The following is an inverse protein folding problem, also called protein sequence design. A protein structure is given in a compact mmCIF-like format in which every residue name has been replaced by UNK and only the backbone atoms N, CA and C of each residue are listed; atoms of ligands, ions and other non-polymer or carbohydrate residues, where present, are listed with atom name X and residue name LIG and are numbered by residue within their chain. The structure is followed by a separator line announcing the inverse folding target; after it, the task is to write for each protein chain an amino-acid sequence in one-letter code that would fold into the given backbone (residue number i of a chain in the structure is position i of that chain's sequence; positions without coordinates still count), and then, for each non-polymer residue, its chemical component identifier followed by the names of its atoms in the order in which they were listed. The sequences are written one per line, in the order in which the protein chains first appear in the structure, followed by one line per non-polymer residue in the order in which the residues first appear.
data_IF_288628370048
#
_entry.id   IF_288628370048
#
_cell.length_a   1.000
_cell.length_b   1.000
_cell.length_c   1.000
_cell.angle_alpha   90.00
_cell.angle_beta   90.00
_cell.angle_gamma   90.00
#
_symmetry.space_group_name_H-M   'P 1'
#
loop_
_entity.id
_entity.type
_entity.pdbx_description
1 polymer ?
#
# COMPACT_ATOMS: atom_id res chain seq x y z
N UNK A 1 1.89 -4.82 -18.84
CA UNK A 1 1.99 -5.56 -20.28
C UNK A 1 3.61 -6.65 -19.74
N UNK A 2 3.31 -7.83 -20.28
CA UNK A 2 4.76 -8.88 -19.83
C UNK A 2 5.51 -8.86 -20.62
N UNK A 3 6.95 -8.80 -20.82
CA UNK A 3 7.92 -9.67 -21.99
C UNK A 3 8.62 -10.40 -21.19
N UNK A 4 8.93 -11.39 -22.14
CA UNK A 4 9.81 -12.63 -21.79
C UNK A 4 10.97 -13.11 -22.74
N UNK A 5 11.82 -12.75 -22.51
CA UNK A 5 13.21 -13.15 -23.56
C UNK A 5 13.83 -14.74 -23.43
N UNK A 6 13.94 -15.41 -23.82
CA UNK A 6 14.94 -16.94 -24.02
C UNK A 6 14.54 -17.25 -22.55
N UNK A 7 13.70 -17.02 -22.19
CA UNK A 7 13.24 -17.80 -20.49
C UNK A 7 14.56 -17.03 -19.21
N UNK A 8 15.27 -15.97 -19.36
CA UNK A 8 15.88 -15.55 -18.93
C UNK A 8 15.64 -14.26 -18.38
N UNK A 9 15.36 -13.54 -18.85
CA UNK A 9 14.92 -12.06 -18.79
C UNK A 9 13.50 -11.85 -19.00
N UNK A 10 12.88 -11.70 -17.84
CA UNK A 10 11.05 -11.24 -17.45
C UNK A 10 11.27 -10.16 -16.78
N UNK A 11 10.69 -8.51 -17.52
CA UNK A 11 10.32 -7.59 -17.00
C UNK A 11 8.66 -7.24 -17.45
N UNK A 12 7.86 -7.24 -16.31
CA UNK A 12 6.39 -6.25 -16.25
C UNK A 12 6.47 -5.44 -16.06
N UNK A 13 5.56 -4.31 -16.74
CA UNK A 13 5.25 -3.16 -16.53
C UNK A 13 3.71 -2.87 -16.17
N UNK A 14 3.30 -2.28 -15.34
CA UNK A 14 1.76 -2.43 -14.74
C UNK A 14 1.56 -0.93 -15.09
N UNK A 15 0.65 -0.07 -15.57
CA UNK A 15 0.22 1.31 -15.70
C UNK A 15 -1.60 1.48 -14.97
N UNK A 16 -1.87 1.79 -13.67
CA UNK A 16 -3.50 1.54 -13.51
C UNK A 16 -3.71 3.48 -12.85
N UNK A 17 -5.06 3.87 -13.31
CA UNK A 17 -5.18 5.01 -12.85
C UNK A 17 -6.77 4.75 -11.98
N UNK A 18 -6.93 5.21 -11.12
CA UNK A 18 -8.18 4.66 -10.11
C UNK A 18 -8.54 6.04 -9.88
N UNK A 19 -10.34 6.37 -9.86
CA UNK A 19 -11.01 6.83 -9.73
C UNK A 19 -11.63 7.02 -8.36
N UNK A 20 -12.32 7.93 -7.57
CA UNK A 20 -12.76 8.07 -6.12
C UNK A 20 -13.93 8.96 -6.46
N UNK A 21 -14.47 9.06 -6.51
CA UNK A 21 -15.98 10.30 -5.91
C UNK A 21 -16.05 10.96 -4.41
N UNK A 22 -15.18 9.82 -3.36
CA UNK A 22 -15.11 10.44 -2.56
C UNK A 22 -14.10 11.41 -1.99
N UNK A 23 -13.13 11.83 -3.20
CA UNK A 23 -12.06 13.07 -2.54
C UNK A 23 -12.60 14.23 -3.52
N UNK A 24 -11.91 15.21 -3.32
CA UNK A 24 -12.51 16.98 -3.62
C UNK A 24 -12.33 16.51 -5.15
N UNK A 25 -12.93 17.31 -5.65
CA UNK A 25 -12.88 18.02 -7.14
C UNK A 25 -11.15 18.11 -7.58
N UNK A 26 -10.82 17.79 -8.45
CA UNK A 26 -9.54 18.05 -9.17
C UNK A 26 -8.16 16.51 -8.47
N UNK A 27 -8.45 16.13 -7.43
CA UNK A 27 -7.88 15.51 -6.50
C UNK A 27 -8.67 13.76 -6.78
N UNK A 28 -9.77 13.52 -7.64
CA UNK A 28 -10.64 12.70 -7.24
C UNK A 28 -9.84 11.27 -8.34
N UNK A 29 -8.41 11.42 -9.04
CA UNK A 29 -7.73 10.13 -9.28
C UNK A 29 -6.64 10.06 -8.88
N UNK A 30 -6.02 9.00 -8.93
CA UNK A 30 -4.40 8.96 -8.69
C UNK A 30 -4.04 7.51 -9.20
N UNK A 31 -2.38 7.74 -9.55
CA UNK A 31 -1.98 7.25 -10.73
C UNK A 31 -0.72 6.01 -9.87
N UNK A 32 -0.89 4.80 -10.10
CA UNK A 32 -0.09 3.69 -9.58
C UNK A 32 0.14 2.84 -10.82
N UNK A 33 1.56 3.49 -10.82
CA UNK A 33 2.47 2.19 -12.04
C UNK A 33 3.65 1.37 -11.19
N UNK A 34 3.65 0.44 -11.69
CA UNK A 34 4.14 -0.67 -10.98
C UNK A 34 5.22 -1.00 -12.26
N UNK A 35 6.89 -2.01 -12.00
CA UNK A 35 7.46 -2.84 -12.80
C UNK A 35 8.20 -3.75 -11.96
N UNK A 36 8.33 -4.70 -12.85
CA UNK A 36 8.62 -5.51 -11.97
C UNK A 36 10.13 -6.54 -13.30
N UNK A 37 10.75 -6.66 -12.62
CA UNK A 37 12.26 -7.38 -13.22
C UNK A 37 12.69 -8.26 -12.96
N UNK A 38 13.06 -9.67 -13.50
CA UNK A 38 13.73 -10.97 -13.16
C UNK A 38 14.59 -11.37 -14.02
N UNK A 39 15.97 -11.88 -13.58
CA UNK A 39 17.05 -12.52 -14.64
C UNK A 39 17.35 -13.93 -14.12
N UNK A 40 16.84 -14.53 -14.76
CA UNK A 40 17.64 -16.54 -14.32
C UNK A 40 18.38 -16.45 -14.96
N UNK A 41 19.66 -16.23 -14.22
CA UNK A 41 20.94 -16.80 -14.66
C UNK A 41 21.65 -17.65 -14.95
N UNK A 42 21.13 -18.91 -13.92
CA UNK A 42 21.24 -20.00 -14.32
C UNK A 42 21.13 -20.57 -15.88
N UNK A 43 19.84 -19.82 -16.02
CA UNK A 43 19.89 -20.29 -17.60
C UNK A 43 20.70 -19.33 -18.87
N UNK A 44 22.15 -18.73 -18.00
CA UNK A 44 23.17 -18.58 -18.99
C UNK A 44 23.96 -19.11 -19.37
N UNK A 45 24.58 -18.58 -20.85
CA UNK A 45 25.39 -20.17 -21.59
C UNK A 45 26.89 -19.69 -20.93
N UNK A 46 27.27 -18.28 -19.84
CA UNK A 46 28.18 -18.78 -19.16
C UNK A 46 28.31 -19.67 -17.83
N UNK A 47 27.17 -20.13 -17.06
CA UNK A 47 26.67 -20.68 -16.08
C UNK A 47 26.81 -22.01 -16.51
N UNK A 48 27.99 -23.13 -15.90
CA UNK A 48 27.61 -24.38 -16.32
C UNK A 48 26.80 -25.22 -15.49
N UNK A 49 25.93 -25.97 -16.10
CA UNK A 49 25.11 -27.10 -16.13
C UNK A 49 25.07 -27.65 -14.42
N UNK A 50 24.53 -27.82 -13.49
CA UNK A 50 25.31 -28.91 -12.69
C UNK A 50 24.21 -29.37 -12.04
N UNK A 51 24.27 -30.28 -11.26
CA UNK A 51 23.45 -30.92 -10.32
C UNK A 51 22.74 -30.63 -8.92
N UNK A 52 24.01 -29.32 -8.52
CA UNK A 52 24.10 -28.69 -7.42
C UNK A 52 23.34 -27.35 -7.37
N UNK A 53 23.67 -27.02 -8.74
CA UNK A 53 23.09 -25.43 -9.08
C UNK A 53 22.01 -25.18 -10.19
N UNK A 54 20.45 -25.29 -9.77
CA UNK A 54 19.74 -26.00 -10.37
C UNK A 54 18.96 -24.70 -10.37
N UNK A 55 18.67 -23.40 -9.75
CA UNK A 55 18.49 -22.19 -10.32
C UNK A 55 19.43 -21.31 -9.55
N UNK A 56 19.30 -19.90 -10.34
CA UNK A 56 19.64 -18.48 -9.12
C UNK A 56 19.29 -17.54 -10.24
N UNK A 57 18.35 -16.88 -9.73
CA UNK A 57 17.04 -16.14 -10.01
C UNK A 57 17.46 -14.79 -9.02
N UNK A 58 17.45 -13.76 -10.13
CA UNK A 58 17.80 -12.28 -9.13
C UNK A 58 16.41 -11.49 -9.75
N UNK A 59 15.49 -11.27 -8.79
CA UNK A 59 14.24 -10.38 -9.30
C UNK A 59 14.39 -8.91 -8.39
N UNK A 60 13.76 -8.14 -9.10
CA UNK A 60 13.66 -6.73 -8.39
C UNK A 60 11.71 -6.13 -8.78
N UNK A 61 11.38 -5.46 -8.11
CA UNK A 61 10.12 -4.86 -8.09
C UNK A 61 9.67 -3.18 -7.77
N UNK A 62 9.40 -2.41 -8.23
CA UNK A 62 8.57 -1.30 -7.44
C UNK A 62 7.42 -0.84 -7.92
N UNK A 63 6.84 -0.10 -6.91
CA UNK A 63 5.32 0.41 -7.38
C UNK A 63 4.49 1.02 -6.44
N UNK A 64 3.35 1.48 -6.72
CA UNK A 64 2.82 2.39 -5.94
C UNK A 64 1.12 2.02 -5.97
N UNK A 65 0.71 1.86 -4.85
CA UNK A 65 -0.72 1.51 -4.50
C UNK A 65 -1.48 2.73 -3.63
N UNK A 66 -2.64 3.29 -4.34
CA UNK A 66 -3.41 4.29 -3.43
C UNK A 66 -4.67 3.53 -2.65
N UNK A 67 -4.56 4.39 -1.56
CA UNK A 67 -5.54 3.70 -0.19
C UNK A 67 -6.24 5.27 0.13
N UNK A 68 -7.53 4.63 0.58
CA UNK A 68 -8.33 5.70 1.12
C UNK A 68 -9.65 5.09 1.72
N UNK A 69 -9.36 4.08 3.09
CA UNK A 69 -10.19 3.80 3.77
C UNK A 69 -10.40 4.54 4.84
N UNK A 70 -9.27 5.43 5.19
CA UNK A 70 -9.77 6.03 6.26
C UNK A 70 -10.69 7.34 5.88
N UNK A 71 -11.28 7.80 4.95
CA UNK A 71 -12.10 8.58 3.81
C UNK A 71 -13.44 8.25 4.05
N UNK A 72 -14.42 9.62 4.23
CA UNK A 72 -15.61 9.02 4.27
C UNK A 72 -16.14 8.86 2.87
N UNK A 73 -17.09 8.85 2.32
CA UNK A 73 -18.01 8.50 1.31
C UNK A 73 -18.03 9.95 0.77
N UNK A 74 -18.77 10.66 1.85
CA UNK A 74 -19.07 12.13 1.22
C UNK A 74 -17.52 13.36 1.59
N UNK A 75 -16.87 12.92 1.54
CA UNK A 75 -15.72 13.76 1.98
C UNK A 75 -15.64 14.68 0.93
N UNK A 76 -15.61 14.35 -0.10
CA UNK A 76 -15.54 15.10 -1.60
C UNK A 76 -17.00 15.89 -1.83
N UNK A 77 -17.53 15.99 -1.42
CA UNK A 77 -18.98 16.57 -1.09
C UNK A 77 -20.05 16.43 0.35
N UNK A 78 -19.23 17.55 0.85
CA UNK A 78 -19.31 17.59 1.87
C UNK A 78 -20.88 18.47 2.36
N UNK A 79 -21.36 17.57 3.21
CA UNK A 79 -22.95 17.78 3.87
C UNK A 79 -22.73 18.41 5.24
N UNK A 80 -24.36 19.17 5.03
CA UNK A 80 -24.43 20.17 6.23
C UNK A 80 -24.49 19.02 6.91
N UNK A 81 -24.00 19.46 8.81
CA UNK A 81 -24.89 18.95 9.63
C UNK A 81 -26.40 19.48 10.04
N UNK A 82 -27.23 18.36 10.92
CA UNK A 82 -28.40 19.12 11.79
C UNK A 82 -28.04 19.56 13.04
N UNK A 83 -28.61 20.29 13.85
CA UNK A 83 -28.71 20.68 14.93
C UNK A 83 -30.11 20.49 15.10
N UNK A 84 -30.60 19.60 15.88
CA UNK A 84 -31.92 18.47 16.43
C UNK A 84 -32.53 19.83 17.09
N UNK A 85 -33.50 20.06 17.01
CA UNK A 85 -34.63 20.59 17.99
C UNK A 85 -34.23 19.85 18.95
N UNK A 86 -34.01 20.24 20.87
CA UNK A 86 -33.64 20.03 21.69
C UNK A 86 -32.49 19.72 21.94
N UNK A 87 -31.59 19.59 21.41
CA UNK A 87 -30.13 19.64 21.36
C UNK A 87 -29.38 20.88 21.85
N UNK A 88 -29.17 21.71 20.33
CA UNK A 88 -28.79 22.79 19.81
C UNK A 88 -29.31 23.47 19.12
N UNK A 89 -31.08 23.01 18.75
CA UNK A 89 -31.61 24.13 17.59
C UNK A 89 -31.39 25.24 18.09
N UNK A 90 -31.97 26.35 17.17
CA UNK A 90 -31.79 27.67 17.25
C UNK A 90 -33.18 28.10 18.08
N UNK A 91 -33.46 29.48 18.74
CA UNK A 91 -34.08 30.59 18.90
C UNK A 91 -34.63 31.38 17.68
N UNK A 92 -35.72 31.66 17.17
CA UNK A 92 -35.84 32.27 16.28
C UNK A 92 -37.08 33.26 16.43
N UNK A 93 -37.00 34.34 17.26
CA UNK A 93 -38.38 34.98 18.12
C UNK A 93 -38.27 34.58 19.29
N UNK A 94 -39.00 35.53 20.17
CA UNK A 94 -39.59 35.72 21.33
C UNK A 94 -40.40 34.14 21.60
N UNK A 95 -40.20 33.20 22.83
CA UNK A 95 -41.36 32.35 22.95
C UNK A 95 -41.86 31.14 21.90
N UNK A 96 -40.63 31.02 20.55
CA UNK A 96 -40.70 30.14 19.97
C UNK A 96 -39.76 28.57 20.12
N UNK A 97 -40.89 27.13 19.65
CA UNK A 97 -40.06 26.48 19.92
C UNK A 97 -38.95 26.25 18.85
N UNK A 98 -37.51 25.42 19.45
CA UNK A 98 -36.14 25.43 18.84
C UNK A 98 -36.72 24.85 17.45
N UNK A 99 -35.98 25.46 16.52
CA UNK A 99 -36.09 25.21 15.18
C UNK A 99 -34.65 24.17 15.03
N UNK A 100 -34.72 23.05 13.67
CA UNK A 100 -33.58 22.91 13.28
C UNK A 100 -32.65 23.61 12.38
N UNK A 101 -31.61 23.76 13.01
CA UNK A 101 -30.27 24.30 11.79
C UNK A 101 -29.72 23.61 11.10
N UNK A 102 -29.20 23.72 9.89
CA UNK A 102 -27.99 23.22 9.33
C UNK A 102 -26.83 24.38 9.48
N UNK A 103 -25.71 23.45 9.81
CA UNK A 103 -24.42 24.03 9.63
C UNK A 103 -23.17 23.32 9.53
N UNK A 104 -21.73 23.77 9.32
CA UNK A 104 -20.70 23.30 8.73
C UNK A 104 -20.09 22.68 10.30
N UNK A 105 -20.08 21.16 10.63
CA UNK A 105 -19.54 20.68 11.69
C UNK A 105 -18.08 20.92 11.47
N UNK A 106 -17.61 20.00 10.63
CA UNK A 106 -16.37 20.23 9.93
C UNK A 106 -15.35 20.72 8.91
N UNK A 107 -14.42 21.43 9.24
CA UNK A 107 -13.82 22.19 8.12
C UNK A 107 -13.88 21.14 6.52
N UNK A 108 -13.72 21.86 5.48
CA UNK A 108 -13.72 20.76 4.15
C UNK A 108 -11.46 21.25 3.79
N UNK A 109 -11.50 20.35 3.60
CA UNK A 109 -9.92 20.81 3.07
C UNK A 109 -9.94 20.17 0.87
N UNK A 110 -9.86 21.13 0.60
CA UNK A 110 -10.15 20.66 -1.22
C UNK A 110 -8.79 20.14 -1.56
N UNK A 111 -7.31 19.96 -0.67
CA UNK A 111 -6.45 19.91 -1.30
C UNK A 111 -6.15 17.99 -1.00
N UNK A 112 -6.84 17.67 -0.15
CA UNK A 112 -7.01 16.16 -0.09
C UNK A 112 -6.68 14.73 -1.06
N UNK A 113 -6.09 14.23 -0.87
CA UNK A 113 -5.37 13.49 -1.73
C UNK A 113 -5.51 12.28 -1.20
N UNK A 114 -5.12 10.99 -1.98
CA UNK A 114 -4.73 10.00 -1.64
C UNK A 114 -3.77 9.04 -0.83
N UNK A 115 -3.82 8.81 0.19
CA UNK A 115 -2.49 8.04 0.94
C UNK A 115 -2.18 6.74 0.16
N UNK A 116 -0.54 6.93 -0.12
CA UNK A 116 0.56 6.56 -1.39
C UNK A 116 0.84 5.38 -0.79
N UNK A 117 1.12 3.82 -0.91
CA UNK A 117 2.43 3.34 -0.22
C UNK A 117 2.95 2.91 -1.85
N UNK A 118 4.17 3.37 -1.37
CA UNK A 118 5.20 3.13 -2.45
C UNK A 118 6.09 1.38 -2.05
N UNK A 119 6.45 0.98 -3.07
CA UNK A 119 7.13 -0.22 -2.08
C UNK A 119 8.38 -1.13 -3.64
N UNK A 120 9.07 -0.84 -2.99
CA UNK A 120 10.57 -1.74 -3.58
C UNK A 120 10.90 -2.46 -3.16
N UNK A 121 10.98 -3.83 -4.15
CA UNK A 121 11.85 -5.17 -3.24
C UNK A 121 12.79 -5.40 -4.19
N UNK A 122 13.97 -6.09 -3.31
CA UNK A 122 14.84 -7.06 -3.95
C UNK A 122 15.29 -8.15 -3.74
N UNK A 123 15.23 -9.42 -4.44
CA UNK A 123 15.04 -10.84 -4.23
C UNK A 123 16.10 -11.26 -4.89
N UNK A 124 16.44 -12.74 -4.05
CA UNK A 124 17.36 -14.01 -4.75
C UNK A 124 16.93 -15.01 -4.43
N UNK A 125 16.71 -15.70 -5.35
CA UNK A 125 15.91 -17.32 -5.48
C UNK A 125 17.38 -18.28 -5.89
N UNK A 126 17.18 -19.11 -4.99
CA UNK A 126 18.60 -20.23 -5.20
C UNK A 126 17.65 -21.64 -5.52
N UNK A 127 17.80 -22.69 -6.30
CA UNK A 127 17.30 -24.18 -6.09
C UNK A 127 18.73 -25.05 -6.36
N UNK A 128 18.94 -25.79 -4.78
CA UNK A 128 20.09 -26.56 -5.11
C UNK A 128 19.99 -28.06 -5.18
N UNK A 129 20.66 -28.96 -5.00
CA UNK A 129 21.09 -30.33 -5.05
C UNK A 129 19.57 -31.18 -5.66
N UNK A 130 19.62 -30.75 -7.18
CA UNK A 130 17.96 -31.17 -7.87
C UNK A 130 16.75 -31.11 -7.49
N UNK A 131 17.06 -29.62 -7.00
CA UNK A 131 15.97 -29.13 -7.01
C UNK A 131 15.22 -29.96 -5.16
N UNK A 132 16.13 -30.08 -4.26
CA UNK A 132 16.28 -30.43 -3.03
C UNK A 132 16.23 -29.41 -2.13
N UNK A 133 17.10 -28.38 -2.16
CA UNK A 133 17.13 -27.54 -1.78
C UNK A 133 16.32 -26.18 -2.35
N UNK A 134 15.30 -25.44 -1.42
CA UNK A 134 15.17 -23.98 -2.19
C UNK A 134 15.49 -22.97 -1.02
N UNK A 135 15.87 -22.07 -1.29
CA UNK A 135 16.28 -20.67 -0.28
C UNK A 135 15.78 -19.47 -1.45
N UNK A 136 15.32 -18.73 -0.64
CA UNK A 136 15.23 -17.49 -1.00
C UNK A 136 15.14 -16.35 0.31
N UNK A 137 16.10 -15.25 -0.59
CA UNK A 137 16.08 -14.00 -0.14
C UNK A 137 15.19 -12.66 -0.69
N UNK A 138 15.17 -12.05 -0.15
CA UNK A 138 14.25 -11.07 -0.11
C UNK A 138 14.68 -9.77 0.54
N UNK A 139 14.71 -8.63 0.22
CA UNK A 139 14.86 -7.17 1.11
C UNK A 139 13.67 -6.15 0.35
N UNK A 140 12.74 -5.68 1.61
CA UNK A 140 12.22 -4.85 0.89
C UNK A 140 11.79 -3.74 1.68
N UNK A 141 11.50 -2.47 0.83
CA UNK A 141 11.37 -1.07 1.61
C UNK A 141 9.73 -0.55 1.13
N UNK A 142 9.04 0.09 2.35
CA UNK A 142 7.89 -0.08 1.98
C UNK A 142 7.75 1.52 2.67
N UNK A 143 7.24 2.23 1.44
CA UNK A 143 7.17 3.95 2.18
C UNK A 143 5.76 3.73 1.88
N UNK A 144 5.20 4.39 3.02
CA UNK A 144 3.21 4.92 2.89
C UNK A 144 3.81 6.37 3.66
N UNK A 145 3.15 7.47 2.53
CA UNK A 145 3.13 8.93 2.83
C UNK A 145 1.52 9.19 2.19
N UNK A 146 1.89 10.86 2.17
CA UNK A 146 0.15 11.19 2.50
C UNK A 146 -0.76 10.51 3.22
N UNK A 147 -0.65 10.31 4.65
CA UNK A 147 -1.24 9.67 5.64
C UNK A 147 -2.65 11.10 5.86
N UNK A 148 -3.64 9.82 5.94
CA UNK A 148 -4.56 10.64 5.85
C UNK A 148 -5.02 10.96 7.46
N UNK A 149 -5.32 11.77 8.03
CA UNK A 149 -5.46 12.26 9.34
C UNK A 149 -6.02 13.60 9.83
N UNK A 150 -7.15 13.64 10.78
CA UNK A 150 -7.63 14.72 11.40
C UNK A 150 -6.60 15.81 11.32
N UNK A 151 -6.93 17.02 11.60
CA UNK A 151 -6.22 17.91 11.48
C UNK A 151 -5.94 18.50 13.52
N UNK A 152 -4.69 17.83 13.73
CA UNK A 152 -4.72 18.09 15.38
C UNK A 152 -4.10 19.44 15.46
N UNK A 153 -3.06 19.54 15.02
CA UNK A 153 -2.22 20.61 15.17
C UNK A 153 -2.58 21.93 14.51
N UNK A 154 -2.15 23.44 15.28
CA UNK A 154 -2.38 24.03 14.27
C UNK A 154 -3.85 24.65 14.11
N UNK A 155 -4.78 23.97 14.45
CA UNK A 155 -6.50 23.99 14.22
C UNK A 155 -7.15 25.28 15.41
N UNK A 156 -7.45 26.64 14.68
CA UNK A 156 -7.84 27.40 15.99
C UNK A 156 -9.47 26.93 16.60
N UNK A 157 -9.09 27.20 17.71
CA UNK A 157 -10.59 26.75 17.97
C UNK A 157 -11.81 27.79 18.25
N UNK A 158 -11.22 29.41 17.69
CA UNK A 158 -11.87 30.06 17.58
C UNK A 158 -13.04 30.37 16.38
N UNK A 159 -13.03 29.41 15.23
CA UNK A 159 -13.11 28.99 13.72
C UNK A 159 -14.51 28.71 14.42
N UNK A 160 -14.45 27.93 15.85
CA UNK A 160 -16.35 27.38 16.01
C UNK A 160 -16.44 26.24 14.82
N UNK A 161 -15.61 25.57 14.20
CA UNK A 161 -16.35 24.15 13.64
C UNK A 161 -15.04 23.26 13.65
N UNK A 162 -14.67 22.00 13.49
CA UNK A 162 -13.91 20.74 13.68
C UNK A 162 -13.09 21.07 12.94
N UNK A 163 -11.73 20.35 13.04
CA UNK A 163 -10.51 20.12 12.54
C UNK A 163 -11.20 19.49 10.83
N UNK A 164 -10.26 19.74 9.64
CA UNK A 164 -10.52 19.51 8.72
C UNK A 164 -9.43 18.06 8.22
N UNK A 165 -9.92 17.18 7.83
CA UNK A 165 -9.05 15.57 6.75
C UNK A 165 -7.86 16.41 6.06
N UNK A 166 -6.75 16.16 6.50
CA UNK A 166 -5.28 16.25 6.16
C UNK A 166 -4.49 15.29 5.26
N UNK A 167 -3.45 15.53 4.21
CA UNK A 167 -2.40 14.64 4.30
C UNK A 167 -1.36 15.11 4.85
N UNK A 168 -0.44 14.27 5.98
CA UNK A 168 -0.10 14.55 6.83
C UNK A 168 0.92 13.49 7.40
N UNK A 169 2.16 13.24 7.10
CA UNK A 169 3.01 11.89 7.99
C UNK A 169 3.77 10.86 6.96
N UNK A 170 4.40 10.41 7.22
CA UNK A 170 5.52 9.33 6.13
C UNK A 170 5.84 7.95 7.04
N UNK A 171 5.45 7.00 7.02
CA UNK A 171 5.83 5.99 7.69
C UNK A 171 6.91 5.04 6.32
N UNK A 172 8.07 4.33 7.01
CA UNK A 172 8.85 4.07 6.40
C UNK A 172 9.06 2.46 6.91
N UNK A 173 8.89 1.32 6.23
CA UNK A 173 8.83 0.11 6.93
C UNK A 173 9.63 -0.81 5.76
N UNK A 174 11.16 -1.57 6.46
CA UNK A 174 12.11 -1.99 5.72
C UNK A 174 12.02 -3.63 6.57
N UNK A 175 12.63 -4.17 5.80
CA UNK A 175 13.25 -5.54 6.40
C UNK A 175 13.37 -6.08 5.30
N UNK A 176 14.33 -8.09 6.18
CA UNK A 176 14.57 -9.06 5.21
C UNK A 176 13.35 -10.09 5.45
N UNK A 177 13.13 -10.81 4.40
CA UNK A 177 12.10 -12.06 4.26
C UNK A 177 13.29 -12.93 3.99
N UNK A 178 13.30 -14.63 4.22
CA UNK A 178 14.41 -14.98 4.63
C UNK A 178 13.35 -16.67 3.96
N UNK A 179 13.31 -17.61 3.11
CA UNK A 179 12.48 -18.94 3.20
C UNK A 179 13.64 -20.08 2.90
N UNK A 180 13.30 -21.05 3.62
CA UNK A 180 14.41 -22.25 3.03
C UNK A 180 13.56 -23.29 2.84
N UNK A 181 13.30 -24.40 2.07
CA UNK A 181 12.45 -25.16 1.47
C UNK A 181 13.78 -26.80 1.41
N UNK A 182 13.26 -27.73 1.95
CA UNK A 182 13.98 -29.01 1.80
C UNK A 182 12.49 -29.98 1.15
N UNK A 183 12.92 -30.76 0.44
CA UNK A 183 11.83 -31.55 -0.22
C UNK A 183 13.04 -32.84 -0.75
N UNK A 184 12.53 -34.17 -0.60
CA UNK A 184 13.23 -35.65 -1.01
C UNK A 184 12.34 -36.74 -0.40
N UNK A 185 13.11 -37.47 -0.59
CA UNK A 185 11.90 -38.55 -0.82
C UNK A 185 13.13 -40.08 -0.07
N UNK A 186 12.35 -40.76 1.29
CA UNK A 186 12.84 -41.67 1.36
C UNK A 186 11.89 -42.89 1.09
N UNK A 187 12.27 -44.10 0.38
CA UNK A 187 12.06 -44.95 -0.19
C UNK A 187 10.57 -44.35 -1.15
N UNK A 188 9.07 -44.86 -0.56
CA UNK A 188 8.22 -44.40 -1.24
C UNK A 188 7.34 -43.23 -0.84
N UNK A 189 8.00 -42.75 0.46
CA UNK A 189 7.64 -41.44 1.30
C UNK A 189 8.24 -40.33 0.58
N UNK A 190 7.39 -39.20 0.19
CA UNK A 190 7.89 -38.03 0.27
C UNK A 190 7.43 -37.33 1.22
N UNK A 191 8.75 -36.33 1.62
CA UNK A 191 8.69 -35.19 2.36
C UNK A 191 9.12 -33.86 2.53
N UNK A 192 8.86 -32.64 3.14
CA UNK A 192 9.50 -31.49 2.74
C UNK A 192 9.25 -30.69 4.21
N UNK A 193 10.09 -29.76 4.53
CA UNK A 193 10.55 -29.24 5.43
C UNK A 193 10.21 -27.70 4.96
N UNK A 194 9.58 -26.95 5.56
CA UNK A 194 9.97 -25.34 5.07
C UNK A 194 10.32 -24.33 6.03
N UNK A 195 10.72 -23.65 6.03
CA UNK A 195 10.90 -22.35 7.21
C UNK A 195 11.23 -21.48 6.61
N UNK A 196 10.64 -20.28 7.37
CA UNK A 196 10.71 -18.83 7.19
C UNK A 196 11.11 -17.91 7.95
N UNK A 197 11.68 -16.88 7.78
CA UNK A 197 12.00 -15.80 9.33
C UNK A 197 11.80 -14.72 8.36
N UNK A 198 11.46 -13.42 8.79
CA UNK A 198 11.24 -12.54 8.46
C UNK A 198 11.62 -11.06 9.44
N UNK A 199 12.00 -10.25 8.99
CA UNK A 199 12.37 -8.64 10.20
C UNK A 199 11.64 -7.71 9.46
N UNK A 200 11.11 -7.10 10.27
CA UNK A 200 10.83 -5.72 10.07
C UNK A 200 10.91 -4.81 11.12
N UNK A 201 11.73 -3.46 10.36
CA UNK A 201 12.36 -2.25 10.88
C UNK A 201 11.18 -0.65 10.87
N UNK A 202 10.49 -0.53 11.50
CA UNK A 202 9.85 0.77 11.27
C UNK A 202 10.16 1.84 11.55
N UNK A 203 10.15 2.90 10.68
CA UNK A 203 11.03 4.78 10.85
C UNK A 203 9.69 5.54 10.96
#
# INVERSE_FOLDING_TARGET
MTYSWNNRYFLTGTYRRDYAGRLPEGNKYGDFPGVTGAWKISEEPFMPKSDILNLLKIRGSWGRIGNLSTISLTYGNPTLSLAAKGSNGGLIGKDTPPVNQVYYSTAFNPFLTWKTLEQADFGVDVELLNNRLSFSAEYFNKRTFNLIKTQDMGWPGYLGVDPKTINEGEIFNTGFEFSVGWQDKIGNVSYFVNGNLATLKTV
#
